data_IF_019450534029
#
_entry.id   IF_019450534029
#
_cell.length_a   1.000
_cell.length_b   1.000
_cell.length_c   1.000
_cell.angle_alpha   90.00
_cell.angle_beta   90.00
_cell.angle_gamma   90.00
#
_symmetry.space_group_name_H-M   'P 1'
#
loop_
_entity.id
_entity.type
_entity.pdbx_description
1 polymer ?
#
# COMPACT_ATOMS: atom_id res chain seq x y z
N UNK A 1 8.30 15.61 -5.32
CA UNK A 1 7.62 15.10 -4.16
C UNK A 1 7.22 13.53 -4.54
N UNK A 2 7.82 12.90 -3.70
CA UNK A 2 7.58 11.20 -4.32
C UNK A 2 6.21 11.13 -3.23
N UNK A 3 4.95 10.44 -4.10
CA UNK A 3 3.64 10.08 -3.32
C UNK A 3 3.64 8.79 -3.06
N UNK A 4 2.65 8.93 -2.37
CA UNK A 4 2.26 7.08 -1.56
C UNK A 4 1.21 6.50 -2.44
N UNK A 5 1.28 5.33 -2.37
CA UNK A 5 -0.29 4.22 -3.25
C UNK A 5 -1.48 4.21 -2.06
N UNK A 6 -1.99 5.00 -2.17
CA UNK A 6 -3.56 4.21 -1.47
C UNK A 6 -4.72 3.96 -2.45
N UNK A 7 -5.44 3.27 -1.60
CA UNK A 7 -6.88 2.80 -2.23
C UNK A 7 -7.76 3.79 -2.47
N UNK A 8 -9.24 3.74 -2.85
CA UNK A 8 -9.91 3.97 -3.47
C UNK A 8 -11.27 4.69 -2.76
N UNK A 9 -10.39 4.26 -1.52
CA UNK A 9 -11.31 5.14 -0.43
C UNK A 9 -10.50 6.52 0.48
N UNK A 10 -9.45 6.45 0.08
CA UNK A 10 -8.70 7.48 0.39
C UNK A 10 -9.01 8.76 -0.47
N UNK A 11 -8.95 10.12 -0.04
CA UNK A 11 -8.98 11.32 -0.59
C UNK A 11 -7.74 11.26 -1.50
N UNK A 12 -7.66 11.97 -2.77
CA UNK A 12 -6.72 12.23 -3.55
C UNK A 12 -6.11 13.62 -2.61
N UNK A 13 -4.77 13.25 -2.87
CA UNK A 13 -3.93 14.18 -2.22
C UNK A 13 -2.59 14.04 -3.02
N UNK A 14 -1.63 15.30 -3.02
CA UNK A 14 -0.44 15.91 -3.72
C UNK A 14 0.61 14.31 -3.14
N UNK A 15 0.57 13.92 -2.10
CA UNK A 15 1.41 13.13 -1.17
C UNK A 15 0.53 11.52 -1.61
N UNK A 16 -0.40 11.87 -1.66
CA UNK A 16 -1.38 10.16 -2.00
C UNK A 16 -1.99 10.09 -3.12
N UNK A 17 -1.66 8.99 -3.92
CA UNK A 17 -2.06 8.81 -5.20
C UNK A 17 -3.36 7.66 -5.20
N UNK A 18 -4.50 8.16 -5.56
CA UNK A 18 -5.52 6.31 -5.75
C UNK A 18 -5.45 6.45 -7.12
N UNK A 19 -6.04 5.09 -7.56
CA UNK A 19 -6.73 4.38 -8.92
C UNK A 19 -7.80 5.38 -9.22
N UNK A 20 -7.54 5.58 -10.65
CA UNK A 20 -8.66 6.20 -11.03
C UNK A 20 -9.81 5.66 -11.09
N UNK A 21 -10.97 5.71 -11.54
CA UNK A 21 -12.22 4.95 -10.88
C UNK A 21 -12.77 5.13 -12.72
N UNK A 22 -13.55 3.51 -12.88
CA UNK A 22 -14.54 4.05 -14.04
C UNK A 22 -13.43 4.03 -15.15
N UNK A 23 -12.33 3.91 -15.32
CA UNK A 23 -11.51 3.63 -16.63
C UNK A 23 -11.44 2.42 -17.64
N UNK A 24 -11.43 2.96 -18.51
CA UNK A 24 -11.29 2.12 -20.17
C UNK A 24 -10.00 1.17 -20.18
N UNK A 25 -9.86 0.01 -19.96
CA UNK A 25 -8.89 -1.21 -20.80
C UNK A 25 -7.97 -0.52 -22.06
N UNK A 26 -6.84 0.04 -22.11
CA UNK A 26 -5.75 0.15 -23.24
C UNK A 26 -5.78 1.90 -23.43
N UNK A 27 -6.71 2.82 -22.15
CA UNK A 27 -6.61 3.75 -21.96
C UNK A 27 -5.26 4.58 -20.78
N UNK A 28 -4.52 5.86 -21.59
CA UNK A 28 -3.30 6.05 -21.00
C UNK A 28 -3.87 6.16 -19.16
N UNK A 29 -4.77 6.47 -19.01
CA UNK A 29 -5.47 5.48 -17.39
C UNK A 29 -5.58 4.53 -17.14
N UNK A 30 -5.89 3.77 -17.77
CA UNK A 30 -6.06 2.32 -17.54
C UNK A 30 -4.62 1.35 -17.61
N UNK A 31 -3.78 2.14 -18.43
CA UNK A 31 -2.08 1.76 -18.02
C UNK A 31 -1.88 1.87 -16.82
N UNK A 32 -2.22 3.43 -16.54
CA UNK A 32 -1.68 3.89 -14.96
C UNK A 32 -2.23 2.81 -14.02
N UNK A 33 -3.64 2.90 -13.90
CA UNK A 33 -3.89 1.70 -13.02
C UNK A 33 -3.73 0.45 -13.13
N UNK A 34 -2.91 -0.38 -14.14
CA UNK A 34 -2.01 -1.60 -14.44
C UNK A 34 -0.79 -1.53 -13.40
N UNK A 35 -0.22 -0.30 -13.68
CA UNK A 35 0.71 -0.18 -12.71
C UNK A 35 0.61 -0.06 -11.49
N UNK A 36 -0.37 0.76 -11.06
CA UNK A 36 -0.70 1.07 -9.80
C UNK A 36 -1.08 0.06 -9.30
N UNK A 37 -2.08 -1.45 -9.31
CA UNK A 37 -2.10 -2.13 -9.17
C UNK A 37 -1.36 -3.29 -9.05
N UNK A 38 -0.05 -3.33 -10.06
CA UNK A 38 0.76 -4.08 -9.63
C UNK A 38 1.96 -4.15 -8.98
N UNK A 39 2.15 -2.43 -8.87
CA UNK A 39 3.34 -1.70 -7.40
C UNK A 39 2.52 -2.20 -5.96
N UNK A 40 1.20 -1.67 -5.96
CA UNK A 40 0.38 -2.76 -4.88
C UNK A 40 1.03 -4.04 -4.33
N UNK A 41 0.19 -4.35 -5.28
CA UNK A 41 0.66 -6.19 -5.41
C UNK A 41 1.86 -6.74 -4.98
N UNK A 42 2.66 -5.77 -5.76
CA UNK A 42 4.29 -6.69 -4.91
C UNK A 42 4.65 -5.95 -3.94
N UNK A 43 4.30 -4.65 -2.82
CA UNK A 43 4.32 -4.14 -1.39
C UNK A 43 3.44 -4.81 -0.79
N UNK A 44 2.36 -5.78 -1.05
CA UNK A 44 1.54 -6.44 -0.50
C UNK A 44 2.37 -7.85 -0.34
N UNK A 45 2.59 -8.52 -1.22
CA UNK A 45 3.51 -9.10 -1.33
C UNK A 45 4.74 -9.44 -0.37
N UNK A 46 5.57 -8.44 -0.61
CA UNK A 46 6.66 -8.14 0.18
C UNK A 46 6.65 -8.40 1.85
N UNK A 47 5.31 -7.37 1.78
CA UNK A 47 4.81 -7.60 3.94
C UNK A 47 4.17 -8.77 3.83
N UNK A 48 3.69 -9.42 3.21
CA UNK A 48 3.49 -11.08 3.62
C UNK A 48 4.30 -12.05 3.89
N UNK A 49 5.23 -12.02 3.02
CA UNK A 49 6.96 -12.91 3.13
C UNK A 49 7.51 -12.17 4.76
N UNK A 50 7.38 -10.49 5.03
CA UNK A 50 7.83 -10.00 6.11
C UNK A 50 7.78 -10.62 7.32
N UNK A 51 6.01 -10.74 7.12
CA UNK A 51 5.16 -10.69 8.20
C UNK A 51 5.55 -12.97 8.64
N UNK A 52 5.45 -13.31 7.75
CA UNK A 52 5.51 -14.91 7.60
C UNK A 52 6.88 -15.31 8.28
N UNK A 53 7.96 -14.89 8.09
CA UNK A 53 9.26 -14.81 8.36
C UNK A 53 9.31 -14.49 9.97
N UNK A 54 8.91 -12.72 10.40
CA UNK A 54 9.33 -12.41 11.28
C UNK A 54 7.66 -12.22 11.86
N UNK A 55 7.54 -13.46 12.92
CA UNK A 55 6.13 -12.94 13.30
C UNK A 55 5.71 -11.89 14.52
N UNK A 56 6.96 -10.59 14.97
CA UNK A 56 6.97 -9.82 15.47
C UNK A 56 6.04 -8.63 14.80
N UNK A 57 5.66 -8.45 13.39
CA UNK A 57 5.11 -7.89 12.16
C UNK A 57 3.59 -8.90 12.42
N UNK A 58 3.36 -9.42 12.86
CA UNK A 58 1.99 -10.04 13.03
C UNK A 58 0.99 -9.40 13.30
N UNK A 59 -0.22 -9.61 12.72
CA UNK A 59 -1.53 -9.15 12.83
C UNK A 59 -2.16 -8.99 14.39
N UNK A 60 -1.73 -10.33 15.11
CA UNK A 60 -2.07 -10.60 16.79
C UNK A 60 -0.61 -9.79 17.93
N UNK A 61 0.42 -9.38 16.78
CA UNK A 61 0.92 -8.80 17.36
C UNK A 61 1.53 -7.32 16.60
N UNK A 62 0.42 -6.75 16.97
CA UNK A 62 0.38 -5.34 16.34
C UNK A 62 1.79 -4.36 17.23
N UNK A 63 2.47 -3.83 16.13
CA UNK A 63 3.94 -2.99 16.97
C UNK A 63 3.08 -2.00 17.85
N UNK A 64 2.99 -2.19 19.16
CA UNK A 64 2.17 -1.09 20.04
C UNK A 64 3.23 0.29 20.33
N UNK A 65 4.28 0.69 19.27
CA UNK A 65 5.15 1.28 19.42
C UNK A 65 4.99 2.65 18.96
N UNK A 66 5.63 3.63 18.55
CA UNK A 66 5.12 5.12 18.22
C UNK A 66 6.04 4.59 16.83
N UNK A 67 5.41 5.98 15.92
CA UNK A 67 5.59 4.86 14.30
C UNK A 67 7.02 5.08 13.94
N UNK A 68 8.43 6.18 14.54
CA UNK A 68 9.29 6.37 14.60
C UNK A 68 10.30 4.96 15.01
N UNK A 69 9.60 4.22 15.81
CA UNK A 69 9.87 2.91 16.48
C UNK A 69 9.96 1.93 16.03
N UNK A 70 8.35 1.65 15.52
CA UNK A 70 7.96 0.96 14.49
C UNK A 70 8.48 0.58 13.04
N UNK A 71 8.98 1.98 12.62
CA UNK A 71 9.94 1.85 11.59
C UNK A 71 11.52 1.45 11.52
N UNK A 72 12.28 1.16 12.30
CA UNK A 72 12.89 1.30 12.84
C UNK A 72 13.19 -0.22 12.99
N UNK A 73 12.42 -1.10 13.81
CA UNK A 73 11.58 -2.55 13.92
C UNK A 73 11.76 -3.11 12.18
N UNK A 74 10.75 -2.18 11.46
CA UNK A 74 10.32 -2.77 9.87
C UNK A 74 11.70 -2.96 9.44
N UNK A 75 12.61 -1.69 9.59
CA UNK A 75 13.55 -1.97 8.71
C UNK A 75 14.45 -2.82 9.40
N UNK A 76 14.95 -3.31 10.68
CA UNK A 76 15.33 -4.16 10.59
C UNK A 76 15.10 -5.75 10.25
N UNK A 77 13.72 -5.76 9.87
CA UNK A 77 13.13 -6.67 9.37
C UNK A 77 13.58 -7.25 8.54
N UNK A 78 13.93 -5.97 7.54
CA UNK A 78 14.09 -6.05 5.94
C UNK A 78 15.40 -6.29 6.12
N UNK A 79 16.71 -5.24 6.67
CA UNK A 79 17.50 -5.87 6.60
C UNK A 79 18.27 -7.37 6.83
N UNK A 80 17.58 -7.90 7.92
CA UNK A 80 17.80 -9.23 8.31
C UNK A 80 16.73 -10.18 7.28
N UNK A 81 15.82 -9.75 6.38
CA UNK A 81 15.34 -10.80 5.48
C UNK A 81 16.26 -10.98 4.24
N UNK A 82 17.18 -9.62 4.24
CA UNK A 82 17.61 -9.93 3.26
C UNK A 82 19.16 -10.56 3.14
N UNK A 83 19.74 -10.48 4.61
CA UNK A 83 20.63 -11.58 5.13
C UNK A 83 20.02 -13.11 4.84
N UNK A 84 18.73 -12.93 5.22
CA UNK A 84 18.56 -14.47 5.21
C UNK A 84 18.52 -15.18 3.50
N UNK A 85 18.55 -14.60 2.82
CA UNK A 85 18.42 -14.56 1.14
C UNK A 85 19.57 -14.48 0.79
N UNK A 86 20.45 -13.79 1.32
CA UNK A 86 22.09 -13.90 0.93
C UNK A 86 22.76 -15.36 1.29
N UNK A 87 22.02 -15.38 2.49
CA UNK A 87 22.95 -16.85 3.21
C UNK A 87 21.52 -18.22 2.73
N UNK A 88 20.99 -17.68 1.70
CA UNK A 88 20.14 -19.13 1.75
C UNK A 88 19.11 -19.85 2.56
N UNK A 89 18.92 -19.03 3.63
CA UNK A 89 18.00 -19.45 4.86
C UNK A 89 16.50 -19.81 4.60
N UNK A 90 16.12 -20.60 4.31
CA UNK A 90 14.70 -21.46 4.01
C UNK A 90 13.70 -20.11 4.43
N UNK A 91 12.44 -20.18 4.05
CA UNK A 91 11.18 -19.36 4.81
C UNK A 91 10.80 -20.96 5.77
N UNK A 92 10.15 -19.96 6.37
CA UNK A 92 9.87 -21.14 7.83
C UNK A 92 8.15 -21.64 7.17
N UNK A 93 8.28 -23.12 7.17
CA UNK A 93 7.45 -24.07 6.43
C UNK A 93 5.92 -23.73 7.37
N UNK A 94 4.95 -22.72 5.97
CA UNK A 94 3.60 -22.68 6.91
C UNK A 94 2.70 -23.42 7.15
N UNK A 95 2.69 -24.34 7.65
CA UNK A 95 1.77 -25.23 8.25
C UNK A 95 1.18 -24.72 9.43
N UNK A 96 1.08 -23.67 9.57
CA UNK A 96 0.76 -22.21 11.43
C UNK A 96 -0.05 -21.18 10.29
N UNK A 97 0.15 -21.06 8.96
CA UNK A 97 0.01 -19.73 8.64
C UNK A 97 -1.82 -19.54 7.74
N UNK A 98 -2.36 -21.23 7.15
CA UNK A 98 -3.03 -20.60 6.36
C UNK A 98 -4.12 -20.16 6.92
N UNK A 99 -4.20 -20.01 8.27
CA UNK A 99 -5.39 -18.78 8.71
C UNK A 99 -5.45 -17.54 9.19
N UNK A 100 -4.00 -17.32 8.80
CA UNK A 100 -4.12 -15.37 8.93
C UNK A 100 -4.51 -14.92 7.10
N UNK A 101 -5.63 -14.24 7.76
CA UNK A 101 -6.47 -13.50 7.00
C UNK A 101 -5.71 -12.11 6.57
N UNK A 102 -5.05 -12.53 5.16
CA UNK A 102 -3.66 -11.15 5.08
C UNK A 102 -4.35 -9.99 4.70
N UNK A 103 -5.92 -9.72 5.02
CA UNK A 103 -6.39 -8.45 5.11
C UNK A 103 -6.81 -8.26 3.68
N UNK A 104 -7.56 -9.43 3.30
CA UNK A 104 -8.54 -8.47 2.47
C UNK A 104 -9.38 -8.01 2.79
N UNK A 105 -9.45 -6.51 3.57
CA UNK A 105 -10.49 -5.89 3.80
C UNK A 105 -11.17 -5.69 2.82
N UNK A 106 -12.45 -6.68 2.67
CA UNK A 106 -13.87 -6.02 2.13
C UNK A 106 -14.70 -5.62 3.35
N UNK A 107 -13.97 -4.45 3.48
CA UNK A 107 -15.10 -3.45 4.26
C UNK A 107 -16.14 -2.75 3.44
N UNK A 108 -17.50 -3.51 3.83
CA UNK A 108 -18.61 -2.36 3.63
C UNK A 108 -18.67 -1.78 4.71
N UNK A 109 -18.32 -0.39 4.35
CA UNK A 109 -18.23 0.61 5.67
C UNK A 109 -19.63 1.01 5.42
N UNK A 110 -20.88 1.06 6.27
CA UNK A 110 -22.47 1.80 6.44
C UNK A 110 -21.25 3.06 6.48
N UNK A 111 -21.84 4.11 5.25
CA UNK A 111 -22.15 5.44 5.53
C UNK A 111 -22.06 6.35 7.23
N UNK A 112 -20.78 6.17 7.67
CA UNK A 112 -21.06 6.90 8.86
C UNK A 112 -20.20 8.42 8.38
N UNK A 113 -21.44 9.22 8.30
CA UNK A 113 -21.28 10.61 8.09
C UNK A 113 -21.23 11.83 8.80
N UNK A 114 -19.49 11.62 8.57
CA UNK A 114 -18.85 12.34 9.60
C UNK A 114 -18.73 14.57 8.76
N UNK A 115 -19.11 15.38 8.87
CA UNK A 115 -18.72 16.35 8.90
C UNK A 115 -17.69 16.79 8.10
N UNK A 116 -17.51 17.14 6.64
CA UNK A 116 -16.65 16.94 5.69
C UNK A 116 -16.56 18.89 5.85
N UNK A 117 -15.04 18.79 6.81
CA UNK A 117 -14.47 19.99 6.68
C UNK A 117 -13.89 20.22 5.43
N UNK A 118 -13.86 21.34 4.73
CA UNK A 118 -13.97 21.90 3.51
C UNK A 118 -12.78 22.74 3.57
N UNK A 119 -11.86 21.79 3.65
CA UNK A 119 -10.12 22.71 3.65
C UNK A 119 -9.51 21.54 1.83
N UNK A 120 -10.64 21.78 1.25
CA UNK A 120 -10.50 20.57 0.22
C UNK A 120 -9.91 20.72 -1.15
N UNK A 121 -10.06 22.15 -1.46
CA UNK A 121 -10.24 22.54 -2.88
C UNK A 121 -8.63 22.47 -3.20
N UNK A 122 -7.63 22.90 -2.72
CA UNK A 122 -6.48 23.39 -3.21
C UNK A 122 -5.68 22.19 -3.15
N UNK A 123 -5.15 21.05 -2.65
CA UNK A 123 -4.84 20.25 -2.28
C UNK A 123 -5.22 19.10 -3.24
N UNK A 124 -6.63 18.93 -3.45
CA UNK A 124 -7.66 18.24 -4.02
C UNK A 124 -7.04 18.30 -5.96
N UNK A 125 -6.64 19.86 -6.34
CA UNK A 125 -6.40 20.09 -7.54
C UNK A 125 -4.74 19.88 -7.70
N UNK A 126 -4.05 19.89 -6.37
CA UNK A 126 -2.98 19.83 -6.46
C UNK A 126 -2.59 18.16 -6.85
N UNK A 127 -3.58 17.60 -6.01
CA UNK A 127 -3.34 15.77 -6.31
C UNK A 127 -3.51 15.54 -7.44
N UNK A 128 -4.42 15.97 -8.27
CA UNK A 128 -5.34 15.92 -9.89
C UNK A 128 -4.18 16.35 -10.73
N UNK A 129 -3.77 17.22 -10.13
CA UNK A 129 -2.55 18.22 -11.39
C UNK A 129 -1.28 16.72 -11.78
N UNK A 130 -0.55 16.36 -10.17
CA UNK A 130 0.60 15.43 -10.18
C UNK A 130 -0.84 14.32 -10.69
N UNK A 131 -1.79 13.71 -10.46
CA UNK A 131 -2.15 12.30 -11.03
C UNK A 131 -2.08 12.68 -12.58
N UNK A 132 -2.62 13.34 -13.22
CA UNK A 132 -2.81 13.79 -14.59
C UNK A 132 -1.06 13.59 -15.04
N UNK A 133 0.03 14.60 -14.37
CA UNK A 133 1.16 14.33 -15.11
C UNK A 133 1.30 12.82 -14.92
N UNK A 134 1.26 12.12 -14.01
CA UNK A 134 1.45 11.02 -13.96
C UNK A 134 1.03 9.62 -15.10
N UNK A 135 -0.32 10.03 -15.02
CA UNK A 135 -0.83 9.31 -16.68
C UNK A 135 -0.38 9.37 -17.63
N UNK A 136 0.08 11.08 -17.93
CA UNK A 136 0.22 11.66 -19.10
C UNK A 136 1.76 10.71 -19.37
N UNK A 137 2.49 10.17 -18.29
CA UNK A 137 3.73 9.21 -18.59
C UNK A 137 3.60 7.69 -19.41
N UNK A 138 1.80 7.65 -19.71
CA UNK A 138 1.87 6.29 -19.80
C UNK A 138 0.96 6.15 -21.55
N UNK A 139 1.01 7.67 -21.79
CA UNK A 139 0.68 8.18 -23.43
C UNK A 139 1.56 7.41 -24.43
N UNK A 140 2.40 6.64 -24.38
CA UNK A 140 3.72 6.31 -25.12
C UNK A 140 2.92 4.84 -25.49
#
# INVERSE_FOLDING_TARGET
>A
MESINGDSGYALRPWLQTPVANVRANTPEGRYNKAFKYARANIERCNGILKMRFRCLLKHRVLHYAPEKASQIINACVVLHNMCIRNNVPMPNDRELINYDFGIIEIDLPDLGLPTVYHTNRELEAGRALQRELIARFNR
#
